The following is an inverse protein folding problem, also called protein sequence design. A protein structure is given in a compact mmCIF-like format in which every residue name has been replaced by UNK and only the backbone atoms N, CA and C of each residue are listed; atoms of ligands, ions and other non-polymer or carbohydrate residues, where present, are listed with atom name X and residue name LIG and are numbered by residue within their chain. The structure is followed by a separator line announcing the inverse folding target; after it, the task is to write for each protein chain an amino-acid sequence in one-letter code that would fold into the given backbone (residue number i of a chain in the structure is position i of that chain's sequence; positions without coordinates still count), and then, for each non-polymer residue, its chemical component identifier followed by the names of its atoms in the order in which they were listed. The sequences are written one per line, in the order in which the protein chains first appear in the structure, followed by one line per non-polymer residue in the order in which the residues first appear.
data_IF_453853371796
#
_entry.id   IF_453853371796
#
_cell.length_a   1.000
_cell.length_b   1.000
_cell.length_c   1.000
_cell.angle_alpha   90.00
_cell.angle_beta   90.00
_cell.angle_gamma   90.00
#
_symmetry.space_group_name_H-M   'P 1'
#
loop_
_entity.id
_entity.type
_entity.pdbx_description
1 polymer ?
#
# COMPACT_ATOMS: atom_id res chain seq x y z
N UNK A 1 24.81 -9.71 -20.97
CA UNK A 1 23.28 -9.45 -21.46
C UNK A 1 23.23 -8.30 -20.38
N UNK A 2 22.41 -7.53 -21.25
CA UNK A 2 21.27 -6.37 -20.46
C UNK A 2 20.51 -7.69 -19.40
N UNK A 3 20.25 -6.67 -18.47
CA UNK A 3 19.46 -7.14 -17.36
C UNK A 3 17.85 -7.11 -17.93
N UNK A 4 17.24 -5.95 -18.63
CA UNK A 4 16.43 -6.11 -19.61
C UNK A 4 15.58 -7.41 -20.09
N UNK A 5 17.08 -7.90 -20.77
CA UNK A 5 16.95 -8.83 -21.40
C UNK A 5 16.74 -10.38 -20.73
N UNK A 6 17.26 -10.50 -19.30
CA UNK A 6 17.11 -11.80 -19.14
C UNK A 6 16.26 -11.64 -18.15
N UNK A 7 15.66 -10.40 -17.56
CA UNK A 7 14.04 -10.36 -16.90
C UNK A 7 13.28 -10.94 -18.09
N UNK A 8 13.07 -10.33 -19.63
CA UNK A 8 12.35 -10.73 -20.98
C UNK A 8 12.50 -12.72 -20.43
N UNK A 9 13.57 -13.23 -20.47
CA UNK A 9 13.56 -14.38 -20.85
C UNK A 9 13.23 -15.54 -20.08
N UNK A 10 13.27 -14.51 -18.67
CA UNK A 10 12.69 -15.18 -17.53
C UNK A 10 11.13 -14.90 -17.41
N UNK A 11 10.43 -14.30 -18.50
CA UNK A 11 9.04 -14.46 -18.67
C UNK A 11 8.54 -15.02 -19.87
N UNK A 12 9.63 -15.48 -20.94
CA UNK A 12 9.50 -16.07 -21.82
C UNK A 12 8.54 -17.85 -21.49
N UNK A 13 8.08 -18.48 -22.47
CA UNK A 13 7.05 -19.40 -22.69
C UNK A 13 8.31 -20.32 -23.12
N UNK A 14 9.32 -20.50 -23.08
CA UNK A 14 10.20 -21.57 -23.56
C UNK A 14 10.68 -21.74 -22.14
N UNK A 15 10.77 -23.49 -21.71
CA UNK A 15 11.37 -23.49 -20.01
C UNK A 15 12.80 -23.68 -19.86
N UNK A 16 13.39 -23.74 -21.16
CA UNK A 16 14.82 -23.66 -21.08
C UNK A 16 15.55 -22.53 -20.49
N UNK A 17 14.80 -21.59 -21.71
CA UNK A 17 15.60 -19.61 -21.61
C UNK A 17 15.08 -19.26 -20.16
N UNK A 18 13.66 -19.86 -19.80
CA UNK A 18 13.07 -18.94 -18.30
C UNK A 18 13.90 -19.80 -17.20
N UNK A 19 14.33 -21.30 -16.81
CA UNK A 19 15.38 -22.09 -16.05
C UNK A 19 16.98 -21.15 -16.14
N UNK A 20 17.40 -20.83 -17.55
CA UNK A 20 18.81 -20.37 -17.24
C UNK A 20 18.89 -18.70 -17.43
N UNK A 21 17.18 -17.70 -17.08
CA UNK A 21 17.14 -16.48 -16.64
C UNK A 21 17.22 -16.49 -15.18
N UNK A 22 16.48 -17.44 -14.72
CA UNK A 22 16.41 -17.86 -13.18
C UNK A 22 17.80 -18.21 -12.30
N UNK A 23 18.33 -19.08 -12.72
CA UNK A 23 19.83 -19.53 -12.58
C UNK A 23 20.48 -18.22 -12.85
N UNK A 24 20.51 -17.82 -13.85
CA UNK A 24 21.20 -16.07 -13.95
C UNK A 24 21.16 -15.03 -12.61
N UNK A 25 20.02 -14.81 -12.38
CA UNK A 25 19.38 -14.03 -11.22
C UNK A 25 19.89 -14.69 -10.10
N UNK A 26 19.56 -15.78 -9.68
CA UNK A 26 20.00 -16.32 -8.59
C UNK A 26 21.93 -16.48 -8.49
N UNK A 27 22.06 -16.85 -9.30
CA UNK A 27 23.47 -16.39 -9.14
C UNK A 27 24.27 -15.16 -9.06
N UNK A 28 23.63 -13.76 -9.79
CA UNK A 28 24.11 -12.60 -9.20
C UNK A 28 23.36 -12.13 -7.73
N UNK A 29 22.47 -13.00 -7.47
CA UNK A 29 22.20 -12.33 -5.74
C UNK A 29 23.02 -13.23 -5.25
N UNK A 30 23.42 -14.20 -5.12
CA UNK A 30 24.49 -14.90 -4.71
C UNK A 30 25.95 -13.92 -4.90
N UNK A 31 26.53 -13.82 -5.87
CA UNK A 31 27.86 -13.50 -6.29
C UNK A 31 27.64 -11.71 -5.72
N UNK A 32 26.90 -11.13 -5.57
CA UNK A 32 27.35 -9.58 -5.31
C UNK A 32 25.49 -9.18 -4.70
N UNK A 33 25.34 -9.11 -3.48
CA UNK A 33 23.65 -9.00 -3.07
C UNK A 33 23.32 -7.37 -3.60
N UNK A 34 24.56 -6.54 -2.78
CA UNK A 34 23.73 -5.04 -3.24
C UNK A 34 23.80 -4.75 -4.64
N UNK A 35 24.69 -5.09 -5.19
CA UNK A 35 24.74 -4.87 -6.90
C UNK A 35 23.70 -4.72 -7.41
N UNK A 36 23.32 -6.20 -6.96
CA UNK A 36 21.98 -6.70 -7.76
C UNK A 36 20.76 -5.84 -7.55
N UNK A 37 20.88 -5.80 -6.04
CA UNK A 37 19.27 -5.02 -5.52
C UNK A 37 19.63 -3.66 -6.24
N UNK A 38 20.50 -2.75 -6.43
CA UNK A 38 20.51 -1.71 -6.96
C UNK A 38 20.41 -1.25 -8.32
N UNK A 39 20.70 -3.35 -8.95
CA UNK A 39 20.46 -3.16 -11.03
C UNK A 39 18.93 -3.07 -10.85
N UNK A 40 18.19 -3.64 -10.36
CA UNK A 40 16.63 -4.16 -10.15
C UNK A 40 15.94 -2.69 -9.66
N UNK A 41 16.36 -2.01 -8.56
CA UNK A 41 15.59 -1.14 -8.54
C UNK A 41 15.74 0.36 -9.85
N UNK A 42 16.80 0.13 -10.43
CA UNK A 42 17.16 0.84 -11.48
C UNK A 42 16.63 0.67 -12.63
N UNK A 43 16.23 -0.74 -13.06
CA UNK A 43 15.73 -1.27 -13.87
C UNK A 43 14.02 -0.88 -13.52
N UNK A 44 13.40 -1.10 -12.40
CA UNK A 44 12.40 -1.27 -12.11
C UNK A 44 12.11 0.81 -12.52
N UNK A 45 12.52 1.51 -12.28
CA UNK A 45 12.59 3.34 -12.23
C UNK A 45 12.44 3.88 -13.73
N UNK A 46 13.40 2.82 -14.35
CA UNK A 46 13.95 3.11 -15.82
C UNK A 46 12.21 3.42 -16.68
N UNK A 47 12.10 4.34 -17.62
CA UNK A 47 10.81 4.78 -17.82
C UNK A 47 10.79 4.21 -19.46
N UNK A 48 11.93 3.98 -19.70
CA UNK A 48 11.75 3.47 -21.20
C UNK A 48 12.01 1.80 -21.29
N UNK A 49 11.90 1.50 -20.25
CA UNK A 49 11.75 -0.22 -19.77
C UNK A 49 10.78 -0.24 -19.92
N UNK A 50 10.19 -1.95 -20.68
CA UNK A 50 9.10 -2.30 -20.78
C UNK A 50 8.33 -2.42 -19.29
N UNK A 51 6.62 -2.58 -19.28
CA UNK A 51 6.01 -2.21 -17.89
C UNK A 51 6.24 -3.31 -17.30
N UNK A 52 6.12 -4.82 -17.48
CA UNK A 52 6.44 -6.01 -17.51
C UNK A 52 7.80 -6.27 -16.92
N UNK A 53 8.65 -6.08 -17.76
CA UNK A 53 10.14 -6.24 -17.03
C UNK A 53 10.41 -5.12 -15.69
N UNK A 54 10.07 -4.21 -15.64
CA UNK A 54 9.67 -3.57 -14.49
C UNK A 54 9.12 -3.96 -13.11
N UNK A 55 8.02 -4.47 -13.44
CA UNK A 55 7.25 -5.28 -12.56
C UNK A 55 8.07 -6.36 -12.11
N UNK A 56 8.32 -7.34 -12.90
CA UNK A 56 9.13 -7.99 -12.64
C UNK A 56 10.60 -8.36 -11.18
N UNK A 57 11.18 -6.82 -11.94
CA UNK A 57 12.04 -6.58 -11.22
C UNK A 57 11.91 -5.97 -9.70
N UNK A 58 10.86 -5.42 -9.62
CA UNK A 58 10.37 -5.22 -8.44
C UNK A 58 9.83 -6.15 -7.78
N UNK A 59 9.14 -7.37 -8.33
CA UNK A 59 9.14 -7.95 -7.39
C UNK A 59 10.02 -8.87 -7.15
N UNK A 60 11.21 -9.23 -8.13
CA UNK A 60 12.62 -9.62 -7.43
C UNK A 60 12.91 -9.06 -6.45
N UNK A 61 12.89 -7.42 -6.23
CA UNK A 61 13.21 -7.03 -4.67
C UNK A 61 12.69 -7.67 -3.45
N UNK A 62 11.05 -7.43 -3.71
CA UNK A 62 10.65 -7.66 -2.70
C UNK A 62 10.71 -8.75 -2.28
N UNK A 63 10.78 -9.96 -2.89
CA UNK A 63 11.16 -11.34 -2.74
C UNK A 63 12.53 -11.45 -2.09
N UNK A 64 13.68 -10.41 -2.22
CA UNK A 64 14.94 -10.82 -1.86
C UNK A 64 14.94 -10.35 -0.28
N UNK A 65 13.75 -9.60 0.15
CA UNK A 65 13.68 -8.81 1.37
C UNK A 65 12.46 -9.12 1.92
N UNK A 66 11.73 -9.95 1.48
CA UNK A 66 10.68 -10.22 2.63
C UNK A 66 10.03 -12.10 1.79
N UNK A 67 9.37 -12.54 3.10
CA UNK A 67 9.03 -14.00 2.93
C UNK A 67 7.63 -14.05 3.75
N UNK A 68 6.88 -15.08 3.66
CA UNK A 68 5.93 -15.58 4.41
C UNK A 68 6.52 -15.98 5.78
N UNK A 69 7.08 -17.14 5.49
CA UNK A 69 7.81 -17.62 6.71
C UNK A 69 8.51 -16.64 7.23
N UNK A 70 8.48 -16.24 9.01
CA UNK A 70 9.15 -15.51 9.81
C UNK A 70 10.46 -15.87 9.82
N UNK A 71 11.23 -17.20 9.83
CA UNK A 71 12.38 -17.24 10.01
C UNK A 71 13.23 -17.11 9.22
N UNK A 72 12.51 -17.40 7.75
CA UNK A 72 13.35 -16.75 6.20
C UNK A 72 13.23 -15.04 6.08
N UNK A 73 12.31 -14.62 6.63
CA UNK A 73 11.93 -13.42 6.45
C UNK A 73 13.23 -12.22 7.24
N UNK A 74 13.51 -13.32 8.61
CA UNK A 74 14.99 -12.74 9.61
C UNK A 74 16.18 -13.21 9.05
N UNK A 75 16.13 -14.07 8.12
CA UNK A 75 17.20 -14.67 7.44
C UNK A 75 17.56 -13.21 6.07
N UNK A 76 16.42 -12.92 5.72
CA UNK A 76 16.34 -11.83 4.62
C UNK A 76 16.95 -10.30 5.13
N UNK A 77 16.21 -10.15 6.24
CA UNK A 77 16.55 -8.85 6.66
C UNK A 77 17.60 -8.96 7.32
N UNK A 78 18.58 -9.95 7.93
CA UNK A 78 19.88 -9.60 8.26
C UNK A 78 20.47 -9.90 7.00
N UNK A 79 20.76 -10.49 6.00
CA UNK A 79 21.25 -10.19 4.80
C UNK A 79 21.28 -8.83 4.18
N UNK A 80 19.83 -7.75 4.30
CA UNK A 80 19.95 -6.70 3.88
C UNK A 80 21.18 -6.04 4.27
N UNK A 81 20.65 -5.94 6.14
CA UNK A 81 21.55 -4.90 6.95
C UNK A 81 22.78 -5.53 6.50
N UNK A 82 23.72 -6.38 6.28
CA UNK A 82 24.84 -7.03 6.09
C UNK A 82 25.32 -6.85 5.12
N UNK A 83 24.57 -7.03 3.62
CA UNK A 83 24.75 -7.08 2.39
C UNK A 83 24.90 -5.81 1.52
N UNK A 84 23.59 -5.29 2.19
CA UNK A 84 23.65 -3.88 1.63
C UNK A 84 24.73 -2.45 1.94
N UNK A 85 25.81 -2.24 1.25
CA UNK A 85 26.17 -0.77 1.61
C UNK A 85 25.42 0.17 1.71
N UNK A 86 26.04 1.28 2.46
CA UNK A 86 24.55 2.79 2.39
C UNK A 86 24.57 3.25 1.23
N UNK A 87 25.41 3.52 0.72
CA UNK A 87 25.01 4.09 -0.65
C UNK A 87 24.49 3.37 -1.84
N UNK A 88 24.26 1.88 -2.15
CA UNK A 88 23.69 1.23 -2.32
C UNK A 88 22.17 1.55 -2.09
N UNK A 89 22.05 1.39 -0.21
CA UNK A 89 20.91 1.88 0.19
C UNK A 89 20.05 2.80 -0.13
N UNK A 90 20.69 3.83 0.09
CA UNK A 90 20.22 5.32 -0.68
C UNK A 90 19.63 5.30 -1.96
N UNK A 91 20.46 4.76 -3.16
CA UNK A 91 20.46 4.42 -4.37
C UNK A 91 19.00 3.75 -4.62
N UNK A 92 18.62 2.57 -4.02
CA UNK A 92 17.44 2.17 -4.16
C UNK A 92 16.54 2.69 -3.18
N UNK A 93 16.65 3.22 -2.13
CA UNK A 93 15.42 4.26 -1.59
C UNK A 93 14.87 5.42 -2.82
N UNK A 94 16.36 6.24 -3.61
CA UNK A 94 15.96 7.41 -4.35
C UNK A 94 15.19 6.80 -5.66
N UNK A 95 15.43 5.92 -6.46
CA UNK A 95 15.06 4.84 -7.24
C UNK A 95 13.27 4.55 -6.80
N UNK A 96 13.17 4.05 -5.85
CA UNK A 96 12.07 3.57 -5.72
C UNK A 96 11.14 4.87 -5.29
N UNK A 97 11.35 6.01 -4.57
CA UNK A 97 10.64 7.07 -4.22
C UNK A 97 10.61 7.87 -5.73
N UNK A 98 11.30 7.62 -6.57
CA UNK A 98 11.45 8.47 -8.31
C UNK A 98 10.03 7.59 -9.11
N UNK A 99 10.03 6.18 -8.49
CA UNK A 99 9.42 5.51 -9.33
C UNK A 99 7.84 5.61 -9.05
N UNK A 100 7.73 6.18 -7.49
CA UNK A 100 5.88 6.31 -7.10
C UNK A 100 5.69 7.56 -7.97
N UNK A 101 6.21 8.22 -8.95
CA UNK A 101 5.76 9.13 -9.45
C UNK A 101 5.35 8.74 -11.09
N UNK A 102 5.80 7.27 -11.35
CA UNK A 102 5.83 6.74 -12.27
C UNK A 102 4.50 6.92 -13.50
N UNK A 103 4.34 7.01 -14.80
CA UNK A 103 2.90 6.99 -15.47
C UNK A 103 2.20 5.56 -15.63
N UNK A 104 3.33 4.81 -15.08
CA UNK A 104 3.00 3.04 -15.89
C UNK A 104 2.73 2.87 -14.37
N UNK A 105 1.11 2.15 -14.36
CA UNK A 105 0.82 1.98 -13.24
C UNK A 105 1.18 0.20 -12.45
N UNK A 106 1.64 -0.31 -13.44
CA UNK A 106 2.53 -1.59 -12.86
C UNK A 106 4.24 -1.40 -12.21
N UNK A 107 4.96 -0.27 -12.21
CA UNK A 107 6.10 0.13 -11.52
C UNK A 107 5.58 0.77 -10.31
N UNK A 108 4.68 1.88 -10.56
CA UNK A 108 4.48 2.74 -9.52
C UNK A 108 4.21 1.79 -8.16
N UNK A 109 3.12 1.26 -8.85
CA UNK A 109 2.17 0.12 -8.04
C UNK A 109 3.25 -1.06 -6.98
N UNK A 110 3.86 -1.76 -7.99
CA UNK A 110 5.15 -2.40 -7.47
C UNK A 110 6.65 -1.92 -6.49
N UNK A 111 6.72 -0.28 -6.87
CA UNK A 111 7.32 0.46 -6.05
C UNK A 111 6.16 0.70 -4.63
N UNK A 112 5.37 0.70 -4.51
CA UNK A 112 4.48 1.15 -3.31
C UNK A 112 4.64 -0.22 -2.45
N UNK A 113 4.75 -1.05 -3.29
CA UNK A 113 4.76 -2.91 -2.27
C UNK A 113 6.24 -2.77 -1.68
N UNK A 114 7.68 -2.57 -2.39
CA UNK A 114 8.88 -2.56 -2.38
C UNK A 114 9.15 -1.27 -0.95
N UNK A 115 8.62 -0.23 -1.17
CA UNK A 115 9.00 0.93 -0.12
C UNK A 115 8.41 0.26 1.17
N UNK A 116 6.81 -0.42 1.10
CA UNK A 116 6.30 -1.07 2.51
C UNK A 116 7.08 -1.98 3.01
N UNK A 117 7.77 -2.88 2.70
CA UNK A 117 8.58 -4.53 2.57
C UNK A 117 9.79 -3.88 3.32
N UNK A 118 10.43 -2.44 2.89
CA UNK A 118 11.33 -1.78 3.13
C UNK A 118 11.28 -1.13 4.25
N UNK A 119 10.03 -0.66 4.34
CA UNK A 119 10.05 0.25 5.67
C UNK A 119 9.60 -0.66 6.88
N UNK A 120 8.80 -1.87 6.72
CA UNK A 120 9.22 -2.74 7.95
C UNK A 120 10.58 -3.09 8.50
N UNK A 121 11.53 -2.90 7.62
CA UNK A 121 12.67 -3.36 8.01
C UNK A 121 13.86 -1.76 8.53
N UNK A 122 13.60 -1.39 7.44
CA UNK A 122 14.20 0.20 7.81
C UNK A 122 13.63 0.83 8.90
N UNK A 123 12.37 1.21 8.99
CA UNK A 123 12.04 2.25 10.23
C UNK A 123 12.39 1.45 12.08
N UNK A 124 11.91 0.41 11.92
CA UNK A 124 12.26 0.33 13.82
C UNK A 124 13.69 0.57 13.74
N UNK A 125 14.83 0.58 12.71
CA UNK A 125 16.02 0.78 12.75
C UNK A 125 16.24 2.45 12.93
N UNK A 126 15.45 3.15 12.67
CA UNK A 126 15.94 4.36 12.38
C UNK A 126 16.80 4.81 11.24
N UNK A 127 16.82 4.06 9.94
CA UNK A 127 17.31 3.90 8.87
C UNK A 127 16.87 4.66 7.70
N UNK A 128 15.42 5.13 7.89
CA UNK A 128 14.29 5.60 7.27
C UNK A 128 13.68 6.72 7.66
N UNK A 129 14.27 7.61 8.14
CA UNK A 129 13.41 8.58 9.14
C UNK A 129 12.49 9.32 8.27
N UNK A 130 13.21 10.07 6.92
CA UNK A 130 12.54 10.90 6.39
C UNK A 130 11.19 9.94 5.55
N UNK A 131 10.98 9.09 5.22
CA UNK A 131 9.61 8.37 4.27
C UNK A 131 9.12 8.68 4.76
N UNK A 132 7.91 8.69 5.83
CA UNK A 132 6.80 9.01 5.99
C UNK A 132 6.34 10.61 6.24
N UNK A 133 7.56 11.67 6.09
CA UNK A 133 7.04 12.47 5.45
C UNK A 133 6.81 13.21 4.58
N UNK A 134 7.94 12.61 3.83
CA UNK A 134 7.94 12.20 2.33
C UNK A 134 6.85 12.01 1.45
N UNK A 135 5.83 10.95 2.40
CA UNK A 135 4.80 10.52 1.56
C UNK A 135 3.43 11.00 2.57
N UNK A 136 3.87 11.90 3.28
CA UNK A 136 2.97 12.77 3.74
C UNK A 136 2.70 13.82 2.42
N UNK A 137 3.94 14.05 2.74
CA UNK A 137 4.44 16.18 1.59
C UNK A 137 3.45 15.47 0.19
N UNK A 138 3.99 14.08 -0.30
CA UNK A 138 3.03 13.57 -1.71
C UNK A 138 2.16 13.92 -2.01
N UNK A 139 1.01 13.09 -0.53
CA UNK A 139 -0.63 13.47 -0.68
C UNK A 139 -1.00 14.69 -0.55
N UNK A 140 -0.46 15.38 0.28
CA UNK A 140 -0.73 16.55 1.06
C UNK A 140 -0.42 18.13 0.07
N UNK A 141 0.45 17.50 -0.94
CA UNK A 141 1.02 18.77 -1.45
C UNK A 141 -0.27 19.03 -2.71
N UNK A 142 -0.44 19.84 -3.67
CA UNK A 142 -1.58 20.05 -4.39
C UNK A 142 -1.22 20.32 -5.20
N UNK A 143 -0.11 20.26 -5.69
CA UNK A 143 0.95 20.26 -6.92
C UNK A 143 1.47 18.53 -7.55
N UNK A 144 0.97 17.99 -6.48
CA UNK A 144 1.47 16.46 -6.74
C UNK A 144 0.48 15.62 -7.93
N UNK A 145 1.65 15.45 -8.87
CA UNK A 145 0.92 14.36 -9.67
C UNK A 145 0.20 13.38 -9.39
N UNK A 146 -1.12 12.82 -10.09
CA UNK A 146 -2.35 11.97 -9.62
C UNK A 146 -1.25 10.73 -9.88
N UNK A 147 -0.86 10.12 -10.31
CA UNK A 147 0.05 8.97 -10.18
C UNK A 147 0.99 8.40 -9.01
N UNK A 148 1.82 10.20 -8.32
CA UNK A 148 2.61 9.80 -7.04
C UNK A 148 1.45 10.10 -6.01
N UNK A 149 0.32 10.89 -6.31
CA UNK A 149 -0.57 10.78 -4.89
C UNK A 149 -1.61 9.33 -5.04
N UNK A 150 -1.55 8.54 -6.32
CA UNK A 150 -2.03 7.11 -6.08
C UNK A 150 -1.16 5.93 -5.17
N UNK A 151 -0.09 6.13 -5.69
CA UNK A 151 1.09 5.26 -5.15
C UNK A 151 1.57 5.34 -3.88
N UNK A 152 1.57 6.86 -3.51
CA UNK A 152 2.00 7.10 -2.40
C UNK A 152 0.73 6.49 -1.34
N UNK A 153 -0.55 6.86 -1.81
CA UNK A 153 -1.94 5.85 -0.92
C UNK A 153 -1.49 4.79 -1.27
N UNK A 154 -1.62 3.77 -1.44
CA UNK A 154 -1.18 2.16 -1.80
C UNK A 154 0.49 1.92 -0.99
N UNK A 155 0.63 3.04 -0.99
CA UNK A 155 2.41 2.52 -0.13
C UNK A 155 1.67 2.61 1.43
N UNK A 156 1.38 3.95 1.91
CA UNK A 156 0.71 4.13 3.05
C UNK A 156 -0.26 2.73 3.34
N UNK A 157 -0.71 2.61 2.75
CA UNK A 157 -1.86 1.27 2.73
C UNK A 157 -1.43 0.04 2.93
N UNK A 158 0.07 -0.09 2.33
CA UNK A 158 0.47 -1.24 2.38
C UNK A 158 1.54 -1.65 4.27
N UNK A 159 1.97 0.11 4.22
CA UNK A 159 2.70 -0.21 5.53
C UNK A 159 2.17 -0.32 6.47
N UNK A 160 0.79 -0.06 6.59
CA UNK A 160 -0.53 -0.11 7.37
C UNK A 160 -0.52 -1.45 7.65
N UNK A 161 -0.68 -2.89 6.90
CA UNK A 161 -1.04 -3.91 6.97
C UNK A 161 0.28 -4.15 7.48
N UNK A 162 1.28 -4.37 7.01
CA UNK A 162 3.04 -4.86 7.53
C UNK A 162 2.76 -4.80 9.21
N UNK A 163 2.08 -3.13 9.85
CA UNK A 163 2.14 -3.05 10.59
C UNK A 163 1.04 -4.08 11.87
N UNK A 164 0.35 -4.72 11.00
CA UNK A 164 -0.03 -5.20 11.94
C UNK A 164 0.31 -6.80 11.66
N UNK A 165 0.99 -7.43 10.78
CA UNK A 165 1.53 -8.40 10.40
C UNK A 165 2.79 -8.93 10.77
N UNK A 166 4.00 -7.91 11.16
CA UNK A 166 4.98 -8.27 11.49
C UNK A 166 5.46 -7.46 12.43
N UNK A 167 4.57 -7.02 13.49
CA UNK A 167 4.95 -5.81 14.78
C UNK A 167 6.33 -5.03 14.06
N UNK A 168 6.07 -4.47 12.95
CA UNK A 168 6.35 -3.60 12.85
C UNK A 168 6.12 -2.47 13.45
N UNK A 169 7.06 -1.57 14.86
CA UNK A 169 7.15 -1.04 15.88
C UNK A 169 6.04 -0.41 15.78
N UNK A 170 4.84 -0.69 16.74
CA UNK A 170 3.74 -0.41 16.28
C UNK A 170 3.78 1.37 17.64
N UNK A 171 4.86 2.04 17.86
CA UNK A 171 5.68 2.77 18.37
C UNK A 171 5.76 3.86 17.45
N UNK A 172 6.52 3.45 16.03
CA UNK A 172 6.81 4.35 15.21
C UNK A 172 6.10 4.52 14.29
N UNK A 173 5.01 3.96 13.81
CA UNK A 173 4.14 4.73 12.86
C UNK A 173 3.01 4.82 13.57
N UNK A 174 2.67 4.29 15.12
CA UNK A 174 1.83 4.91 16.01
C UNK A 174 1.71 5.97 16.26
N UNK A 175 3.23 6.82 16.68
CA UNK A 175 3.46 8.05 16.81
C UNK A 175 3.36 9.19 15.54
N UNK A 176 2.52 8.38 14.89
CA UNK A 176 2.19 9.67 13.28
C UNK A 176 1.35 9.04 12.50
N UNK A 177 0.28 8.44 13.10
CA UNK A 177 -0.73 8.02 13.10
C UNK A 177 -1.92 8.74 12.46
N UNK A 178 -2.11 10.33 13.56
CA UNK A 178 -2.64 10.59 12.94
C UNK A 178 -2.79 11.66 11.73
N UNK A 179 -1.04 11.61 11.29
CA UNK A 179 -0.84 12.12 10.10
C UNK A 179 -1.17 11.43 9.08
N UNK A 180 -0.61 10.30 9.19
CA UNK A 180 -1.37 9.21 8.13
C UNK A 180 -2.54 8.91 7.34
N UNK A 181 -3.53 8.80 8.73
CA UNK A 181 -4.82 9.64 8.35
C UNK A 181 -5.52 10.80 8.24
N UNK A 182 -4.87 11.65 8.42
CA UNK A 182 -5.35 12.87 7.85
C UNK A 182 -4.58 12.76 6.02
N UNK A 183 -4.08 12.09 5.67
CA UNK A 183 -3.32 12.08 4.93
C UNK A 183 -4.19 11.05 3.65
N UNK A 184 -4.55 10.26 4.16
CA UNK A 184 -5.78 8.95 3.54
C UNK A 184 -6.84 9.73 3.64
N UNK A 185 -7.11 10.23 4.28
CA UNK A 185 -8.94 10.93 4.60
C UNK A 185 -8.69 11.98 3.33
N UNK A 186 -7.46 13.13 3.33
CA UNK A 186 -7.23 13.93 1.62
C UNK A 186 -7.23 13.38 0.82
N UNK A 187 -6.83 12.00 0.40
CA UNK A 187 -7.32 10.93 -0.54
C UNK A 187 -8.49 10.78 -1.23
N UNK A 188 -9.35 10.63 0.07
CA UNK A 188 -10.19 10.23 -0.04
C UNK A 188 -11.52 11.07 -0.42
N UNK A 189 -11.13 12.57 -0.24
CA UNK A 189 -11.92 13.17 -0.61
C UNK A 189 -11.52 14.27 -1.89
N UNK A 190 -10.18 13.47 -2.24
CA UNK A 190 -9.73 13.90 -3.70
C UNK A 190 -10.67 14.10 -4.64
N UNK A 191 -10.65 15.58 -5.14
CA UNK A 191 -11.62 15.58 -6.36
C UNK A 191 -10.99 16.59 -7.33
N UNK A 192 -9.28 16.74 -7.19
CA UNK A 192 -8.37 17.69 -8.54
C UNK A 192 -8.41 16.34 -9.63
N UNK A 193 -7.91 17.43 -10.75
CA UNK A 193 -7.64 16.54 -11.92
C UNK A 193 -8.24 16.47 -13.14
N UNK A 194 -8.29 15.25 -13.42
CA UNK A 194 -9.67 14.08 -14.43
C UNK A 194 -10.39 13.75 -13.51
N UNK A 195 -11.60 13.49 -14.08
CA UNK A 195 -12.67 12.76 -12.84
C UNK A 195 -12.02 10.91 -12.94
N UNK A 196 -11.55 10.67 -13.69
CA UNK A 196 -10.90 9.03 -13.96
C UNK A 196 -9.49 9.16 -12.66
N UNK A 197 -8.70 10.20 -12.99
CA UNK A 197 -7.95 10.03 -11.56
C UNK A 197 -8.24 10.54 -10.23
N UNK A 198 -9.26 11.59 -10.26
CA UNK A 198 -10.14 11.61 -9.26
C UNK A 198 -10.59 10.20 -8.37
N UNK A 199 -10.83 9.42 -8.80
CA UNK A 199 -11.58 8.17 -9.06
C UNK A 199 -10.48 7.51 -8.08
N UNK A 200 -9.62 7.06 -9.19
CA UNK A 200 -8.33 6.22 -9.18
C UNK A 200 -7.94 6.58 -8.00
N UNK A 201 -7.37 7.77 -6.94
CA UNK A 201 -6.94 8.18 -6.24
C UNK A 201 -8.18 7.54 -4.85
N UNK A 202 -9.20 8.08 -5.11
CA UNK A 202 -10.41 7.74 -3.75
C UNK A 202 -10.14 6.23 -3.80
N UNK A 203 -9.87 5.00 -4.86
CA UNK A 203 -10.26 3.86 -4.11
C UNK A 203 -8.57 3.27 -3.51
N UNK A 204 -7.65 3.85 -3.85
CA UNK A 204 -6.55 4.25 -3.35
C UNK A 204 -6.62 4.38 -1.78
N UNK A 205 -7.18 5.43 -1.37
CA UNK A 205 -7.15 5.79 -0.05
C UNK A 205 -8.33 5.39 0.59
N UNK A 206 -8.66 4.76 0.12
CA UNK A 206 -10.23 3.85 0.96
C UNK A 206 -9.47 2.61 1.45
N UNK A 207 -8.98 2.16 0.23
CA UNK A 207 -8.35 0.46 -0.05
C UNK A 207 -7.45 0.97 1.53
N UNK A 208 -6.07 2.20 1.58
CA UNK A 208 -5.46 2.34 2.67
C UNK A 208 -6.04 2.66 3.89
N UNK A 209 -7.14 2.99 3.98
CA UNK A 209 -8.01 3.74 5.04
C UNK A 209 -7.94 1.90 6.12
N UNK A 210 -8.93 0.88 4.98
CA UNK A 210 -9.28 -0.39 5.25
C UNK A 210 -8.13 -1.19 5.98
N UNK A 211 -6.84 -0.58 5.51
CA UNK A 211 -5.39 -1.50 6.13
C UNK A 211 -5.09 -0.66 7.04
N UNK A 212 -5.44 0.65 7.53
CA UNK A 212 -5.07 1.37 8.81
C UNK A 212 -6.24 1.05 9.49
N UNK A 213 -7.52 0.61 9.76
CA UNK A 213 -8.17 0.33 10.89
C UNK A 213 -7.72 -0.59 11.70
N UNK A 214 -7.19 -1.62 11.58
CA UNK A 214 -6.40 -2.39 12.57
C UNK A 214 -5.65 -1.37 13.66
N UNK A 215 -4.58 -0.47 13.17
CA UNK A 215 -3.62 0.16 13.40
C UNK A 215 -4.20 1.65 14.09
N UNK A 216 -5.17 2.10 13.76
CA UNK A 216 -5.45 3.60 14.28
C UNK A 216 -6.46 3.56 15.42
N UNK A 217 -6.60 2.15 16.40
CA UNK A 217 -6.77 2.13 17.70
C UNK A 217 -7.04 3.73 18.71
N UNK A 218 -5.82 3.83 18.85
CA UNK A 218 -5.68 5.45 19.78
C UNK A 218 -6.43 6.94 19.39
N UNK A 219 -6.21 6.95 17.96
CA UNK A 219 -7.14 7.88 16.95
C UNK A 219 -8.33 7.45 17.48
N UNK A 220 -9.37 6.33 16.92
CA UNK A 220 -10.74 5.99 16.95
C UNK A 220 -11.11 6.00 18.24
N UNK A 221 -9.98 5.93 19.44
CA UNK A 221 -10.71 6.46 20.87
C UNK A 221 -11.07 7.51 21.17
N UNK A 222 -10.25 8.63 20.68
CA UNK A 222 -10.58 9.81 20.41
C UNK A 222 -11.47 10.25 19.63
N UNK A 223 -13.11 10.52 20.43
CA UNK A 223 -13.89 11.23 19.75
C UNK A 223 -14.39 12.07 18.30
N UNK A 224 -13.30 12.97 18.37
CA UNK A 224 -12.89 14.24 17.23
C UNK A 224 -12.90 13.25 15.80
N UNK A 225 -11.62 12.70 16.43
CA UNK A 225 -10.88 11.78 15.35
C UNK A 225 -11.97 10.48 14.81
N UNK A 226 -12.04 10.46 14.97
CA UNK A 226 -13.01 8.98 14.97
C UNK A 226 -14.18 9.25 14.18
N UNK A 227 -14.84 10.21 14.78
CA UNK A 227 -16.11 11.49 13.77
C UNK A 227 -15.77 12.03 12.76
N UNK A 228 -14.92 12.19 12.80
CA UNK A 228 -13.67 12.59 11.31
C UNK A 228 -13.61 11.63 10.15
N UNK A 229 -13.37 10.30 10.55
CA UNK A 229 -12.73 9.11 9.75
C UNK A 229 -14.30 8.61 9.47
N UNK A 230 -15.36 8.52 10.41
CA UNK A 230 -16.57 7.80 10.08
C UNK A 230 -17.94 8.36 9.31
N UNK A 231 -17.47 10.39 9.30
CA UNK A 231 -18.01 11.07 8.39
C UNK A 231 -17.16 10.87 6.94
N UNK A 232 -16.03 10.64 6.51
CA UNK A 232 -15.32 10.38 5.60
C UNK A 232 -15.60 8.65 4.68
N UNK A 233 -16.25 8.14 5.86
CA UNK A 233 -16.13 6.63 5.23
C UNK A 233 -18.23 6.56 5.18
N UNK A 234 -19.09 7.03 5.55
CA UNK A 234 -19.79 7.18 5.16
C UNK A 234 -20.35 7.91 4.04
N UNK A 235 -19.73 9.26 3.41
CA UNK A 235 -19.87 10.09 2.85
C UNK A 235 -19.29 9.50 1.21
N UNK A 236 -18.31 8.76 1.75
CA UNK A 236 -18.17 7.57 0.22
C UNK A 236 -18.78 6.48 -0.27
N UNK A 237 -19.51 5.97 1.02
CA UNK A 237 -20.27 4.82 0.80
C UNK A 237 -21.56 5.50 -0.04
N UNK A 238 -22.08 6.44 -0.37
CA UNK A 238 -22.37 7.29 -1.46
C UNK A 238 -21.89 8.14 -2.79
N UNK A 239 -20.59 7.48 -3.00
CA UNK A 239 -19.97 7.74 -4.02
C UNK A 239 -20.36 7.58 -5.22
N UNK A 240 -20.08 8.55 -6.02
CA UNK A 240 -20.44 7.55 -8.14
C UNK A 240 -20.20 6.57 -8.61
N UNK A 241 -18.57 6.15 -7.88
CA UNK A 241 -17.81 5.40 -8.22
C UNK A 241 -18.12 3.70 -6.91
N UNK A 242 -18.88 2.18 -7.99
CA UNK A 242 -18.72 1.23 -7.33
C UNK A 242 -17.78 0.69 -6.55
N UNK A 243 -16.95 0.59 -6.81
CA UNK A 243 -15.57 0.25 -5.75
C UNK A 243 -15.24 0.97 -4.95
N UNK A 244 -15.25 2.53 -4.84
CA UNK A 244 -15.17 3.39 -3.59
C UNK A 244 -16.61 3.25 -2.65
N UNK A 245 -17.74 3.01 -3.67
CA UNK A 245 -19.00 2.20 -2.47
C UNK A 245 -18.53 1.49 -1.72
N UNK A 246 -17.95 0.14 -2.17
CA UNK A 246 -17.86 -1.28 -2.24
C UNK A 246 -17.13 -1.04 -0.88
N UNK A 247 -15.89 -0.55 -0.96
CA UNK A 247 -14.10 -0.64 -0.24
C UNK A 247 -14.72 -0.03 1.01
N UNK A 248 -15.72 1.53 1.25
CA UNK A 248 -16.47 2.27 2.31
C UNK A 248 -17.37 1.06 3.10
N UNK A 249 -18.04 0.28 2.36
CA UNK A 249 -18.72 -0.42 3.44
C UNK A 249 -17.77 -1.74 3.98
N UNK A 250 -16.85 -1.89 2.92
CA UNK A 250 -15.49 -2.75 3.68
C UNK A 250 -15.19 -2.40 4.79
N UNK A 251 -14.88 -0.78 4.93
CA UNK A 251 -14.25 -0.07 6.13
C UNK A 251 -15.50 -0.06 7.23
N UNK A 252 -16.63 0.29 7.00
CA UNK A 252 -17.71 -0.09 7.62
C UNK A 252 -18.48 -1.21 8.76
N UNK A 253 -17.72 -2.34 7.79
CA UNK A 253 -17.72 -3.98 8.14
C UNK A 253 -16.51 -4.17 9.09
N UNK A 254 -15.71 -3.77 8.70
CA UNK A 254 -13.90 -3.57 9.60
C UNK A 254 -14.12 -2.66 11.05
N UNK A 255 -14.93 -1.33 10.63
CA UNK A 255 -15.25 -0.94 11.74
C UNK A 255 -16.31 -1.69 12.79
N UNK A 256 -16.67 -2.47 12.77
CA UNK A 256 -18.12 -2.75 13.42
C UNK A 256 -17.46 -4.20 14.17
N UNK A 257 -16.38 -4.92 13.39
CA UNK A 257 -15.68 -5.98 14.02
C UNK A 257 -14.63 -5.47 15.15
N UNK A 258 -14.10 -4.09 14.85
CA UNK A 258 -12.66 -3.99 15.43
C UNK A 258 -13.54 -2.81 16.79
N UNK A 259 -14.36 -1.91 16.61
CA UNK A 259 -14.64 -1.22 17.13
C UNK A 259 -16.45 -0.43 17.49
N UNK A 260 -17.45 -2.15 17.36
CA UNK A 260 -18.49 -1.88 17.99
C UNK A 260 -19.02 -0.95 19.13
N UNK A 261 -18.30 -1.48 20.21
CA UNK A 261 -18.64 0.26 21.29
C UNK A 261 -19.03 1.74 21.19
N UNK A 262 -18.05 1.91 19.77
CA UNK A 262 -17.79 2.95 19.47
C UNK A 262 -18.87 3.52 18.87
N UNK A 263 -20.15 2.73 17.65
CA UNK A 263 -20.56 2.69 16.63
C UNK A 263 -22.11 3.60 17.41
N UNK A 264 -22.50 3.51 18.26
CA UNK A 264 -23.69 3.48 18.83
C UNK A 264 -24.02 5.34 18.49
N UNK A 265 -23.33 6.18 17.75
CA UNK A 265 -23.34 7.50 17.79
C UNK A 265 -23.79 7.72 16.14
N UNK A 266 -23.02 6.76 15.27
CA UNK A 266 -23.47 6.67 14.14
C UNK A 266 -23.89 5.78 13.04
N UNK A 267 -24.84 4.58 14.21
CA UNK A 267 -25.38 3.55 13.86
C UNK A 267 -27.09 4.07 13.26
N UNK A 268 -27.62 5.60 13.66
CA UNK A 268 -28.95 5.68 12.36
C UNK A 268 -28.11 6.14 10.95
N UNK A 269 -27.11 6.76 10.86
CA UNK A 269 -26.41 7.47 9.35
C UNK A 269 -26.31 5.70 8.88
N UNK A 270 -25.42 4.89 9.65
CA UNK A 270 -24.78 3.51 8.46
C UNK A 270 -26.24 2.97 8.06
N UNK A 271 -27.57 3.04 8.80
CA UNK A 271 -28.40 2.17 8.87
C UNK A 271 -29.18 2.60 7.83
N UNK A 272 -29.55 4.28 7.45
CA UNK A 272 -30.25 4.60 6.18
C UNK A 272 -29.40 4.16 5.05
N UNK A 273 -27.72 4.07 5.42
CA UNK A 273 -27.25 3.69 4.42
C UNK A 273 -26.55 2.42 3.76
N UNK A 274 -27.24 1.81 4.85
CA UNK A 274 -27.45 0.11 4.59
C UNK A 274 -28.01 0.17 4.12
N UNK A 275 -29.07 0.29 4.36
CA UNK A 275 -30.69 -0.41 4.10
C UNK A 275 -30.79 0.16 2.56
N UNK A 276 -30.64 1.34 2.10
CA UNK A 276 -30.66 2.04 1.11
C UNK A 276 -29.88 1.33 -0.22
N UNK A 277 -28.49 0.57 0.03
CA UNK A 277 -27.33 -0.27 -0.45
C UNK A 277 -27.90 -1.56 -1.12
N UNK A 278 -28.55 -2.30 0.12
CA UNK A 278 -28.99 -3.74 -0.02
C UNK A 278 -30.37 -3.25 -0.79
N UNK A 279 -30.96 -2.45 -1.04
CA UNK A 279 -32.37 -2.01 -2.36
C UNK A 279 -32.32 -1.66 -2.96
N UNK A 280 -31.09 -0.62 -3.58
CA UNK A 280 -30.97 0.17 -4.69
C UNK A 280 -29.40 -0.20 -5.51
N UNK A 281 -28.41 -0.46 -4.55
CA UNK A 281 -27.02 -0.52 -5.34
C UNK A 281 -26.62 -2.04 -5.84
N UNK A 282 -25.92 -1.75 -6.26
CA UNK A 282 -24.98 -3.18 -7.43
C UNK A 282 -25.01 -4.17 -6.36
N UNK A 283 -25.12 -5.13 -6.56
CA UNK A 283 -24.74 -6.95 -5.73
C UNK A 283 -23.84 -6.22 -4.77
N UNK A 284 -22.60 -6.44 -5.77
CA UNK A 284 -21.68 -6.38 -4.28
C UNK A 284 -21.27 -5.17 -3.69
N UNK A 285 -22.03 -4.06 -3.34
CA UNK A 285 -22.13 -3.16 -2.52
C UNK A 285 -23.27 -3.93 -1.52
N UNK A 286 -24.44 -3.88 -2.10
CA UNK A 286 -25.69 -4.89 -1.58
C UNK A 286 -24.90 -5.80 -0.58
N UNK A 287 -24.07 -6.85 -0.79
CA UNK A 287 -23.47 -7.66 -0.32
C UNK A 287 -22.59 -6.96 1.35
N UNK A 288 -22.04 -6.21 0.62
CA UNK A 288 -21.04 -5.76 2.24
C UNK A 288 -22.26 -5.00 2.84
N UNK A 289 -23.11 -4.15 2.83
CA UNK A 289 -24.21 -3.91 3.80
C UNK A 289 -24.85 -5.24 4.22
N UNK A 290 -24.86 -5.74 3.84
CA UNK A 290 -25.58 -7.25 4.50
C UNK A 290 -24.33 -8.07 5.50
N UNK A 291 -23.17 -7.39 4.74
CA UNK A 291 -22.28 -8.35 5.89
C UNK A 291 -21.84 -7.80 7.06
N UNK A 292 -22.11 -6.03 6.60
CA UNK A 292 -22.21 -5.36 8.03
C UNK A 292 -23.27 -5.57 9.09
N UNK A 293 -24.12 -5.84 8.64
CA UNK A 293 -25.38 -6.72 9.64
C UNK A 293 -25.23 -7.85 10.39
N UNK A 294 -24.32 -8.43 9.32
CA UNK A 294 -24.46 -10.02 10.01
C UNK A 294 -23.00 -9.69 11.37
N UNK A 295 -21.89 -9.02 10.86
CA UNK A 295 -20.80 -9.12 11.60
C UNK A 295 -21.39 -8.27 13.07
N UNK A 296 -22.55 -6.82 13.06
CA UNK A 296 -22.87 -6.72 14.05
C UNK A 296 -24.23 -7.51 15.16
N UNK A 297 -24.35 -9.20 14.37
CA UNK A 297 -25.55 -10.10 15.04
C UNK A 297 -24.15 -10.62 15.77
N UNK A 298 -22.85 -10.72 15.07
CA UNK A 298 -22.00 -11.96 15.71
C UNK A 298 -21.02 -11.08 16.94
N UNK A 299 -21.18 -9.81 16.71
CA UNK A 299 -20.37 -9.20 18.59
C UNK A 299 -21.55 -9.06 19.51
#
# INVERSE_FOLDING_TARGET
MSVTQILQNALSGDPNLQQAAEEQLRAASESNFSMYMVTMSDELRQEDRPPHTRRLAGILLKNSIDSKDRRTKAQFTDRWISMVDEQANEQIKKNLLETLSSPVREANSTAAMVIAKMASIELPMNRWAPLIEILLHNVTNKESPPPLVESTLDALGYMCEEAVEDELDISVLGSRSSQILSAVVTGMQYQAGSPESSVVIRRSAVAALLNALEFVRANFAVENERTYIMQNVCALASDSDVVVRKSAFECLVKIAEVYYDCLDMYMNVIYQLTIQAIKQDEEVVALQAIEFWSTIAEE
#
